data_IF_137467180097
#
_entry.id   IF_137467180097
#
_cell.length_a   1.000
_cell.length_b   1.000
_cell.length_c   1.000
_cell.angle_alpha   90.00
_cell.angle_beta   90.00
_cell.angle_gamma   90.00
#
_symmetry.space_group_name_H-M   'P 1'
#
loop_
_entity.id
_entity.type
_entity.pdbx_description
1 polymer ?
#
# COMPACT_ATOMS: atom_id res chain seq x y z
N UNK A 1 -11.76 9.19 -4.26
CA UNK A 1 -10.71 9.42 -4.97
C UNK A 1 -9.91 7.77 -5.19
N UNK A 2 -9.07 7.55 -4.58
CA UNK A 2 -8.05 6.41 -4.66
C UNK A 2 -9.35 5.13 -4.81
N UNK A 3 -9.89 5.28 -3.69
CA UNK A 3 -11.13 4.30 -3.46
C UNK A 3 -12.05 3.83 -4.51
N UNK A 4 -12.33 4.95 -5.30
CA UNK A 4 -13.34 5.52 -6.28
C UNK A 4 -12.75 5.02 -7.83
N UNK A 5 -11.12 5.27 -7.84
CA UNK A 5 -10.41 4.81 -8.86
C UNK A 5 -10.09 6.20 -10.02
N UNK A 6 -10.86 7.09 -8.92
CA UNK A 6 -10.80 8.64 -9.88
C UNK A 6 -9.19 9.29 -9.74
N UNK A 7 -8.55 9.42 -10.63
CA UNK A 7 -7.20 9.66 -10.67
C UNK A 7 -6.84 11.11 -11.14
N UNK A 8 -8.28 11.78 -11.45
CA UNK A 8 -8.38 13.31 -11.78
C UNK A 8 -8.61 14.14 -9.96
N UNK A 9 -9.39 13.31 -9.25
CA UNK A 9 -9.40 14.02 -7.91
C UNK A 9 -8.43 13.50 -7.07
N UNK A 10 -7.79 12.41 -7.83
CA UNK A 10 -6.44 12.43 -6.86
C UNK A 10 -5.59 12.91 -6.66
N UNK A 11 -5.35 13.49 -8.25
CA UNK A 11 -4.22 14.26 -8.56
C UNK A 11 -4.74 15.71 -7.83
N UNK A 12 -5.84 16.49 -8.06
CA UNK A 12 -5.86 17.55 -7.34
C UNK A 12 -6.03 17.21 -5.44
N UNK A 13 -6.43 16.72 -5.46
CA UNK A 13 -6.09 16.24 -4.22
C UNK A 13 -4.35 15.98 -3.47
N UNK A 14 -3.48 15.76 -4.35
CA UNK A 14 -2.41 15.74 -4.51
C UNK A 14 -1.85 17.09 -4.58
N UNK A 15 -2.16 17.53 -5.58
CA UNK A 15 -1.43 18.87 -5.63
C UNK A 15 -2.14 20.38 -3.92
N UNK A 16 -3.45 20.17 -3.68
CA UNK A 16 -3.61 20.47 -2.47
C UNK A 16 -3.06 20.04 -1.68
N UNK A 17 -2.51 19.03 -1.14
CA UNK A 17 -1.85 18.64 -0.02
C UNK A 17 -0.50 19.29 -0.03
N UNK A 18 0.29 19.64 -1.45
CA UNK A 18 1.74 20.22 -1.24
C UNK A 18 1.15 22.01 -1.01
N UNK A 19 -0.03 22.68 -0.95
CA UNK A 19 -0.10 23.77 -0.41
C UNK A 19 -0.11 24.51 0.81
N UNK A 20 0.42 23.51 2.08
CA UNK A 20 -0.14 23.26 3.05
C UNK A 20 1.58 23.51 4.03
N UNK A 21 1.29 24.33 5.15
CA UNK A 21 3.21 24.46 5.11
C UNK A 21 3.52 23.44 5.81
N UNK A 22 3.52 22.70 6.23
CA UNK A 22 3.68 21.57 6.58
C UNK A 22 4.35 20.27 5.92
N UNK A 23 3.63 20.73 4.29
CA UNK A 23 3.44 19.71 3.58
C UNK A 23 4.86 18.06 3.59
N UNK A 24 6.14 18.97 3.40
CA UNK A 24 7.20 18.62 3.79
C UNK A 24 7.58 17.22 4.77
N UNK A 25 7.20 18.10 6.01
CA UNK A 25 7.14 17.27 6.71
C UNK A 25 6.41 15.67 6.49
N UNK A 26 5.30 15.49 6.45
CA UNK A 26 4.62 14.82 5.92
C UNK A 26 4.58 13.79 4.51
N UNK A 27 5.16 14.56 4.13
CA UNK A 27 5.99 13.86 3.12
C UNK A 27 7.49 13.22 3.26
N UNK A 28 8.20 13.28 4.40
CA UNK A 28 8.85 13.04 4.90
C UNK A 28 8.94 11.61 5.31
N UNK A 29 7.87 11.93 6.57
CA UNK A 29 7.56 10.60 7.40
C UNK A 29 6.72 9.87 6.70
N UNK A 30 5.97 10.21 5.20
CA UNK A 30 5.73 8.63 4.74
C UNK A 30 6.15 7.99 4.16
N UNK A 31 7.55 8.48 3.77
CA UNK A 31 8.64 8.07 2.48
C UNK A 31 9.58 7.41 3.96
N UNK A 32 9.66 8.06 4.62
CA UNK A 32 10.97 7.08 6.25
C UNK A 32 10.09 6.15 7.23
N UNK A 33 8.56 6.30 7.08
CA UNK A 33 7.73 5.04 7.61
C UNK A 33 7.68 3.99 6.87
N UNK A 34 7.46 3.92 5.73
CA UNK A 34 6.64 3.30 4.89
C UNK A 34 8.37 2.43 4.42
N UNK A 35 9.53 2.89 4.48
CA UNK A 35 11.08 2.06 4.53
C UNK A 35 11.77 1.99 5.59
N UNK A 36 11.57 2.26 6.47
CA UNK A 36 12.18 2.52 7.78
C UNK A 36 12.31 0.85 8.19
N UNK A 37 11.45 0.04 8.14
CA UNK A 37 11.53 -1.48 8.59
C UNK A 37 10.98 -2.78 7.94
N UNK A 38 12.00 -3.04 6.61
CA UNK A 38 11.58 -4.03 5.73
C UNK A 38 11.85 -5.37 7.37
N UNK A 39 10.72 -5.94 7.68
CA UNK A 39 10.96 -7.85 8.40
C UNK A 39 12.42 -8.50 7.87
N UNK A 40 12.88 -8.49 9.31
CA UNK A 40 14.36 -9.14 8.84
C UNK A 40 13.92 -10.38 8.21
N UNK A 41 15.16 -11.35 7.62
CA UNK A 41 14.48 -12.70 7.18
C UNK A 41 13.85 -13.91 8.23
N UNK A 42 14.21 -13.54 9.45
CA UNK A 42 13.68 -14.26 9.96
C UNK A 42 12.03 -13.65 10.48
N UNK A 43 11.59 -12.53 10.73
CA UNK A 43 10.30 -12.11 10.89
C UNK A 43 9.52 -12.52 9.53
N UNK A 44 9.75 -12.79 8.39
CA UNK A 44 9.35 -13.31 7.42
C UNK A 44 9.29 -14.62 7.40
N UNK A 45 10.12 -15.35 7.80
CA UNK A 45 9.83 -17.20 7.68
C UNK A 45 8.68 -17.92 7.54
N UNK A 46 7.50 -17.02 9.04
CA UNK A 46 6.13 -17.35 9.19
C UNK A 46 5.04 -16.65 8.16
N UNK A 47 5.75 -16.06 6.88
CA UNK A 47 4.98 -15.27 5.93
C UNK A 47 4.37 -16.61 5.31
N UNK A 48 4.60 -17.85 5.11
CA UNK A 48 3.97 -18.95 4.27
C UNK A 48 2.98 -19.93 5.30
N UNK A 49 3.17 -19.65 6.56
CA UNK A 49 2.49 -19.98 7.42
C UNK A 49 0.75 -19.05 7.50
N UNK A 50 1.07 -18.09 7.24
CA UNK A 50 -0.03 -17.22 6.85
C UNK A 50 -0.51 -16.77 5.93
N UNK A 51 0.20 -16.74 4.53
CA UNK A 51 -0.19 -17.26 3.43
C UNK A 51 -1.33 -18.57 3.36
N UNK A 52 -0.81 -19.74 3.70
CA UNK A 52 -1.35 -20.71 3.98
C UNK A 52 -2.97 -20.99 4.51
N UNK A 53 -2.91 -19.96 5.92
CA UNK A 53 -3.91 -19.97 6.63
C UNK A 53 -5.25 -19.00 6.20
N UNK A 54 -4.58 -17.61 5.40
CA UNK A 54 -5.37 -17.12 4.81
C UNK A 54 -5.66 -18.02 3.44
N UNK A 55 -5.76 -18.66 2.69
CA UNK A 55 -5.96 -19.39 1.61
C UNK A 55 -6.80 -20.50 2.15
N UNK A 56 -6.26 -21.34 3.16
CA UNK A 56 -7.48 -22.63 3.88
C UNK A 56 -8.73 -21.80 4.23
N UNK A 57 -8.46 -20.49 5.14
CA UNK A 57 -9.94 -19.91 5.47
C UNK A 57 -10.76 -19.66 4.22
N UNK A 58 -10.26 -18.84 3.26
CA UNK A 58 -10.58 -18.77 2.25
C UNK A 58 -11.16 -19.29 1.12
N UNK A 59 -10.81 -20.92 1.15
CA UNK A 59 -11.44 -21.70 0.74
C UNK A 59 -12.17 -22.61 1.17
N UNK A 60 -12.31 -23.02 2.56
CA UNK A 60 -13.14 -23.06 3.57
C UNK A 60 -14.38 -22.26 3.41
N UNK A 61 -14.45 -21.24 3.61
CA UNK A 61 -15.09 -19.97 3.29
C UNK A 61 -16.34 -20.19 1.95
N UNK A 62 -15.40 -20.40 0.97
CA UNK A 62 -15.84 -21.00 -0.25
C UNK A 62 -16.51 -22.21 -0.51
N UNK A 63 -16.25 -23.33 -0.03
CA UNK A 63 -16.70 -24.48 0.12
C UNK A 63 -17.88 -24.82 0.34
N UNK A 64 -18.08 -24.15 1.97
CA UNK A 64 -19.22 -23.74 2.69
C UNK A 64 -19.98 -22.74 2.80
N UNK A 65 -19.85 -21.92 1.96
CA UNK A 65 -21.13 -20.89 1.40
C UNK A 65 -22.47 -21.70 1.41
N UNK A 66 -23.01 -21.81 2.03
CA UNK A 66 -24.91 -22.23 1.81
C UNK A 66 -25.57 -20.98 1.64
N UNK A 67 -24.62 -19.97 0.79
CA UNK A 67 -25.74 -18.71 0.09
C UNK A 67 -26.27 -17.84 1.30
N UNK A 68 -27.10 -16.56 1.36
CA UNK A 68 -27.69 -16.39 2.03
C UNK A 68 -27.91 -16.93 3.45
N UNK A 69 -28.38 -18.37 3.08
CA UNK A 69 -29.10 -18.98 4.23
C UNK A 69 -28.10 -19.50 5.68
N UNK A 70 -26.78 -19.40 4.98
CA UNK A 70 -25.79 -19.96 5.77
C UNK A 70 -25.36 -19.27 7.28
N UNK A 71 -25.03 -19.61 8.02
CA UNK A 71 -24.76 -19.23 9.26
C UNK A 71 -23.28 -18.10 9.19
N UNK A 72 -22.74 -18.81 8.34
CA UNK A 72 -21.23 -17.80 8.09
C UNK A 72 -21.43 -16.59 7.75
N UNK A 73 -21.92 -16.45 6.82
CA UNK A 73 -22.52 -15.16 6.05
C UNK A 73 -23.48 -13.95 6.29
N UNK A 74 -24.14 -14.72 7.54
CA UNK A 74 -24.76 -14.02 8.54
C UNK A 74 -24.14 -13.53 9.54
N UNK A 75 -23.19 -14.17 9.90
CA UNK A 75 -21.82 -13.83 10.73
C UNK A 75 -20.79 -12.60 9.85
N UNK A 76 -20.07 -12.48 8.97
CA UNK A 76 -19.86 -12.35 8.01
C UNK A 76 -20.07 -10.64 7.63
N UNK A 77 -21.58 -10.95 7.70
CA UNK A 77 -22.27 -9.25 7.20
C UNK A 77 -22.04 -8.18 8.06
N UNK A 78 -22.58 -9.01 9.60
CA UNK A 78 -21.74 -7.99 10.94
C UNK A 78 -20.49 -7.53 10.51
N UNK A 79 -19.92 -7.62 9.72
CA UNK A 79 -18.10 -7.38 9.60
C UNK A 79 -17.86 -7.00 8.18
N UNK A 80 -19.01 -6.76 7.51
CA UNK A 80 -18.54 -6.80 5.94
C UNK A 80 -18.39 -5.07 6.17
N UNK A 81 -19.22 -4.29 6.93
CA UNK A 81 -18.75 -2.97 6.63
C UNK A 81 -17.55 -2.21 7.41
N UNK A 82 -17.42 -3.10 8.60
CA UNK A 82 -15.96 -2.81 9.02
C UNK A 82 -14.74 -3.30 8.13
N UNK A 83 -14.67 -4.36 7.67
CA UNK A 83 -14.19 -4.55 6.43
C UNK A 83 -13.60 -3.92 5.75
N UNK A 84 -14.87 -3.08 4.64
CA UNK A 84 -15.12 -2.55 4.11
C UNK A 84 -14.22 -1.10 4.40
N UNK A 85 -14.41 -0.62 5.40
CA UNK A 85 -13.91 0.59 6.25
C UNK A 85 -12.30 0.28 6.19
N UNK A 86 -11.51 -0.87 6.55
CA UNK A 86 -10.73 -1.34 7.12
C UNK A 86 -10.01 -0.73 6.00
N UNK A 87 -10.41 -1.95 4.60
CA UNK A 87 -9.64 -1.97 3.14
C UNK A 87 -9.88 -0.78 2.54
N UNK A 88 -10.60 0.44 2.50
CA UNK A 88 -10.51 1.47 1.93
C UNK A 88 -9.82 2.56 2.69
N UNK A 89 -9.22 2.23 4.34
CA UNK A 89 -8.11 2.75 4.57
C UNK A 89 -7.26 2.31 4.15
N UNK A 90 -6.34 0.89 3.74
CA UNK A 90 -5.07 0.53 3.55
C UNK A 90 -5.59 0.76 2.10
N UNK A 91 -6.02 0.98 1.18
CA UNK A 91 -6.61 1.46 -0.03
C UNK A 91 -5.49 2.77 -0.47
N UNK A 92 -6.22 3.53 0.94
CA UNK A 92 -5.32 4.90 1.01
C UNK A 92 -4.59 5.27 1.33
N UNK A 93 -3.66 4.59 2.61
CA UNK A 93 -2.54 4.50 2.90
C UNK A 93 -1.47 3.77 2.00
N UNK A 94 -1.75 2.83 1.68
CA UNK A 94 -1.01 2.15 0.42
C UNK A 94 -0.49 3.10 -0.87
N UNK A 95 -1.88 3.62 -1.21
CA UNK A 95 -2.39 4.06 -2.48
C UNK A 95 -0.97 5.51 -2.42
N UNK A 96 -0.82 6.26 -1.20
CA UNK A 96 -0.85 7.21 -0.89
C UNK A 96 0.97 7.02 -0.57
N UNK A 97 1.45 6.35 -0.10
CA UNK A 97 2.44 5.28 -0.04
C UNK A 97 3.36 5.38 -1.26
N UNK A 98 2.67 4.31 -2.16
CA UNK A 98 3.72 4.07 -3.07
C UNK A 98 3.15 5.06 -4.49
N UNK A 99 2.48 6.25 -4.23
CA UNK A 99 2.82 7.39 -4.82
C UNK A 99 4.02 8.27 -4.43
N UNK A 100 4.26 8.33 -3.28
CA UNK A 100 5.26 9.12 -3.09
C UNK A 100 6.80 8.29 -3.30
N UNK A 101 6.53 7.05 -3.00
CA UNK A 101 8.06 5.99 -3.02
C UNK A 101 8.11 5.71 -5.07
N UNK A 102 7.13 6.36 -5.19
CA UNK A 102 7.56 6.15 -7.40
C UNK A 102 8.23 7.72 -7.57
N UNK A 103 7.60 8.76 -6.82
CA UNK A 103 8.16 9.96 -6.88
C UNK A 103 9.65 10.35 -6.32
N UNK A 104 9.74 9.53 -4.89
CA UNK A 104 11.36 9.42 -4.89
C UNK A 104 12.33 8.34 -5.86
N UNK A 105 11.41 7.34 -6.25
CA UNK A 105 12.26 6.58 -6.76
C UNK A 105 12.76 7.46 -8.58
N UNK A 106 11.98 7.81 -9.00
CA UNK A 106 11.84 8.62 -10.48
C UNK A 106 13.19 9.85 -9.68
N UNK A 107 13.09 10.66 -8.53
CA UNK A 107 14.08 11.64 -8.74
C UNK A 107 15.22 10.94 -8.25
N UNK A 108 15.62 10.18 -7.45
CA UNK A 108 16.57 9.32 -6.77
C UNK A 108 17.58 8.81 -8.86
N UNK A 109 16.40 8.13 -9.33
CA UNK A 109 17.18 7.63 -10.51
C UNK A 109 17.38 8.82 -11.57
N UNK A 110 16.96 9.90 -11.60
CA UNK A 110 16.92 11.36 -12.32
C UNK A 110 18.32 11.60 -12.22
N UNK A 111 18.45 11.76 -10.64
CA UNK A 111 20.30 12.31 -10.08
C UNK A 111 21.02 11.18 -10.42
N UNK A 112 21.06 10.16 -9.93
CA UNK A 112 21.80 8.90 -10.61
C UNK A 112 22.33 8.83 -12.03
N UNK A 113 21.47 9.31 -12.77
CA UNK A 113 21.85 9.61 -14.23
C UNK A 113 22.62 10.59 -14.49
N UNK A 114 22.24 11.97 -14.11
CA UNK A 114 22.92 12.60 -14.40
C UNK A 114 24.52 12.93 -13.63
N UNK A 115 24.72 12.30 -12.03
CA UNK A 115 25.87 11.77 -11.55
C UNK A 115 26.57 11.04 -12.96
N UNK A 116 26.10 10.00 -12.72
CA UNK A 116 26.22 8.77 -13.47
C UNK A 116 27.46 9.25 -15.08
N UNK A 117 26.82 10.19 -15.64
CA UNK A 117 26.76 11.14 -16.89
C UNK A 117 28.27 11.55 -16.64
N UNK A 118 28.07 12.67 -15.45
CA UNK A 118 29.08 13.14 -15.07
C UNK A 118 30.71 12.82 -14.68
N UNK A 119 29.99 11.53 -13.94
CA UNK A 119 31.46 10.64 -13.55
C UNK A 119 32.13 9.74 -14.36
N UNK A 120 31.17 9.11 -15.55
CA UNK A 120 31.31 7.90 -16.46
C UNK A 120 31.74 6.65 -15.21
N UNK A 121 30.76 7.05 -14.49
CA UNK A 121 30.68 5.66 -13.74
C UNK A 121 29.09 4.95 -13.80
N UNK A 122 28.72 3.88 -14.31
CA UNK A 122 27.44 3.65 -13.84
C UNK A 122 27.55 3.03 -12.38
N UNK A 123 25.85 2.89 -11.83
CA UNK A 123 25.77 2.43 -10.68
C UNK A 123 25.43 1.07 -10.86
N UNK A 124 26.25 -0.02 -10.54
CA UNK A 124 25.98 -1.68 -10.59
C UNK A 124 25.06 -1.79 -9.15
N UNK A 125 23.68 -2.26 -9.50
CA UNK A 125 22.72 -2.85 -8.20
C UNK A 125 22.62 -4.14 -8.21
#
# INVERSE_FOLDING_TARGET
ALVTGDLGRALEGAVAAFQVPDAWLWLYLVFAVSNAMLPSASDRSDWGALALLLLAGGALFFLFQDGERGGLYRLLQGWMSSLEAGLALLTMAFGTTLAVDLLFALLIGLLEQIIGGIRGRRVEY
#
